data_IF_899469380062
#
_entry.id   IF_899469380062
#
_cell.length_a   1.000
_cell.length_b   1.000
_cell.length_c   1.000
_cell.angle_alpha   90.00
_cell.angle_beta   90.00
_cell.angle_gamma   90.00
#
_symmetry.space_group_name_H-M   'P 1'
#
loop_
_entity.id
_entity.type
_entity.pdbx_description
1 polymer ?
#
# COMPACT_ATOMS: atom_id res chain seq x y z
N UNK A 1 -14.16 7.73 -1.16
CA UNK A 1 -14.15 6.41 -1.41
C UNK A 1 -14.11 5.77 0.22
N UNK A 2 -14.20 6.20 1.09
CA UNK A 2 -14.23 6.10 2.66
C UNK A 2 -16.01 5.65 3.29
N UNK A 3 -16.59 7.09 2.69
CA UNK A 3 -18.36 7.23 3.34
C UNK A 3 -18.80 6.17 2.51
N UNK A 4 -18.36 5.95 0.90
CA UNK A 4 -19.18 5.66 0.57
C UNK A 4 -19.36 4.29 0.26
N UNK A 5 -18.16 3.76 0.33
CA UNK A 5 -17.66 1.82 0.00
C UNK A 5 -18.52 1.52 1.08
N UNK A 6 -18.55 1.36 2.24
CA UNK A 6 -19.49 0.65 3.35
C UNK A 6 -21.72 0.97 2.92
N UNK A 7 -21.41 1.94 2.06
CA UNK A 7 -23.12 1.76 2.13
C UNK A 7 -22.93 1.04 0.87
N UNK A 8 -22.13 1.30 -0.27
CA UNK A 8 -22.14 0.11 -1.48
C UNK A 8 -22.23 -1.09 -0.81
N UNK A 9 -21.49 -1.68 0.03
CA UNK A 9 -21.04 -2.77 0.47
C UNK A 9 -22.59 -3.54 0.89
N UNK A 10 -23.22 -2.41 2.31
CA UNK A 10 -24.41 -2.78 2.68
C UNK A 10 -25.51 -3.38 1.11
N UNK A 11 -25.74 -2.16 0.06
CA UNK A 11 -26.60 -2.33 -0.61
C UNK A 11 -26.16 -3.48 -1.52
N UNK A 12 -25.52 -3.68 -2.17
CA UNK A 12 -25.02 -4.98 -3.08
C UNK A 12 -24.25 -5.49 -3.06
N UNK A 13 -24.12 -6.04 -1.59
CA UNK A 13 -22.47 -6.96 -1.56
C UNK A 13 -21.27 -6.82 -1.82
N UNK A 14 -20.20 -7.04 -1.44
CA UNK A 14 -18.49 -6.77 -1.58
C UNK A 14 -18.38 -7.26 -2.88
N UNK A 15 -19.03 -8.31 -3.45
CA UNK A 15 -18.50 -9.06 -4.99
C UNK A 15 -19.02 -7.78 -5.45
N UNK A 16 -20.27 -7.36 -5.72
CA UNK A 16 -20.80 -6.58 -6.83
C UNK A 16 -20.19 -4.79 -6.65
N UNK A 17 -19.93 -4.45 -5.58
CA UNK A 17 -19.23 -3.66 -5.48
C UNK A 17 -17.95 -3.45 -5.84
N UNK A 18 -16.97 -4.58 -5.69
CA UNK A 18 -15.67 -5.05 -6.20
C UNK A 18 -15.66 -4.81 -7.52
N UNK A 19 -16.88 -5.37 -8.30
CA UNK A 19 -17.21 -5.52 -9.71
C UNK A 19 -16.94 -3.92 -10.11
N UNK A 20 -17.78 -3.39 -9.28
CA UNK A 20 -17.84 -2.18 -10.18
C UNK A 20 -16.82 -1.07 -9.61
N UNK A 21 -16.12 -1.06 -8.61
CA UNK A 21 -15.04 -0.71 -8.41
C UNK A 21 -13.56 -0.81 -9.74
N UNK A 22 -13.95 -2.43 -10.17
CA UNK A 22 -12.81 -2.74 -11.10
C UNK A 22 -13.50 -2.05 -12.42
N UNK A 23 -14.72 -1.66 -12.60
CA UNK A 23 -15.34 -1.03 -13.81
C UNK A 23 -15.08 0.48 -13.58
N UNK A 24 -15.15 1.34 -12.84
CA UNK A 24 -14.95 2.51 -12.85
C UNK A 24 -13.38 2.46 -12.89
N UNK A 25 -12.26 1.74 -12.43
CA UNK A 25 -10.93 2.11 -12.64
C UNK A 25 -10.67 1.43 -14.02
N UNK A 26 -11.55 0.24 -14.45
CA UNK A 26 -10.84 0.32 -16.11
C UNK A 26 -11.44 1.64 -16.88
N UNK A 27 -12.40 1.70 -16.21
CA UNK A 27 -12.81 3.03 -17.07
C UNK A 27 -12.35 4.16 -17.25
N UNK A 28 -11.47 4.65 -16.34
CA UNK A 28 -10.71 5.55 -15.61
C UNK A 28 -9.04 5.93 -16.76
N UNK A 29 -8.77 4.59 -16.95
CA UNK A 29 -7.58 4.76 -17.64
C UNK A 29 -7.63 4.65 -19.02
N UNK A 30 -8.22 4.81 -19.93
CA UNK A 30 -8.23 5.11 -21.30
C UNK A 30 -8.47 6.91 -21.41
N UNK A 31 -9.58 7.32 -20.44
CA UNK A 31 -9.52 9.01 -19.99
C UNK A 31 -8.01 9.47 -19.43
N UNK A 32 -7.22 8.55 -18.70
CA UNK A 32 -5.60 8.68 -18.21
C UNK A 32 -4.92 9.01 -19.43
N UNK A 33 -4.88 8.07 -20.18
CA UNK A 33 -4.31 7.81 -21.32
C UNK A 33 -3.96 8.77 -22.74
N UNK A 34 -5.76 9.15 -22.82
CA UNK A 34 -5.78 9.48 -23.53
C UNK A 34 -5.77 10.70 -23.90
N UNK A 35 -6.06 11.64 -22.47
CA UNK A 35 -6.54 12.63 -21.68
C UNK A 35 -6.04 14.35 -22.69
N UNK A 36 -6.88 14.89 -23.56
CA UNK A 36 -6.09 16.10 -24.24
C UNK A 36 -5.75 16.92 -23.17
N UNK A 37 -6.46 17.29 -22.05
CA UNK A 37 -5.84 18.36 -21.01
C UNK A 37 -5.99 17.95 -19.54
N UNK A 38 -4.60 18.69 -18.83
CA UNK A 38 -4.31 18.09 -18.11
C UNK A 38 -5.81 17.92 -16.48
N UNK A 39 -6.81 18.54 -16.36
CA UNK A 39 -7.97 18.78 -16.02
C UNK A 39 -8.50 17.31 -15.68
N UNK A 40 -8.63 16.53 -17.73
CA UNK A 40 -8.92 15.41 -17.99
C UNK A 40 -8.55 14.49 -17.25
N UNK A 41 -7.45 14.60 -17.27
CA UNK A 41 -5.99 13.79 -16.70
C UNK A 41 -6.30 13.66 -15.39
N UNK A 42 -6.67 14.62 -14.57
CA UNK A 42 -6.58 14.23 -13.06
C UNK A 42 -8.11 14.11 -12.84
N UNK A 43 -9.21 13.95 -13.08
CA UNK A 43 -10.45 13.63 -12.73
C UNK A 43 -10.45 12.27 -13.18
N UNK A 44 -9.66 12.17 -13.85
CA UNK A 44 -9.68 10.16 -14.73
C UNK A 44 -8.37 9.72 -13.67
N UNK A 45 -7.48 10.42 -13.46
CA UNK A 45 -6.83 9.58 -11.81
C UNK A 45 -7.89 8.94 -10.81
N UNK A 46 -8.88 10.50 -10.07
CA UNK A 46 -9.10 10.11 -9.33
C UNK A 46 -9.99 9.23 -9.31
N UNK A 47 -10.99 9.39 -10.60
CA UNK A 47 -12.14 8.16 -10.36
C UNK A 47 -11.38 6.62 -10.51
N UNK A 48 -10.37 6.11 -11.53
CA UNK A 48 -9.22 5.45 -11.54
C UNK A 48 -9.24 4.94 -9.41
N UNK A 49 -8.41 5.91 -8.78
CA UNK A 49 -8.52 5.85 -7.72
C UNK A 49 -9.50 5.34 -6.81
N UNK A 50 -10.51 5.84 -7.13
CA UNK A 50 -11.75 5.14 -6.19
C UNK A 50 -11.96 4.20 -6.70
N UNK A 51 -12.49 3.76 -7.86
CA UNK A 51 -12.56 2.23 -8.20
C UNK A 51 -11.42 1.53 -7.21
N UNK A 52 -10.25 1.67 -7.53
CA UNK A 52 -9.09 0.78 -6.70
C UNK A 52 -9.32 0.54 -5.54
N UNK A 53 -10.01 1.45 -4.83
CA UNK A 53 -9.93 1.71 -3.80
C UNK A 53 -11.23 0.75 -3.26
N UNK A 54 -12.19 0.75 -3.74
CA UNK A 54 -13.09 0.00 -3.90
C UNK A 54 -12.53 -1.37 -3.94
N UNK A 55 -12.27 -2.17 -5.00
CA UNK A 55 -11.05 -3.75 -5.21
C UNK A 55 -10.20 -4.17 -3.83
N UNK A 56 -9.50 -3.03 -3.50
CA UNK A 56 -8.81 -3.33 -2.42
C UNK A 56 -9.42 -3.56 -0.52
N UNK A 57 -9.91 -2.38 -0.73
CA UNK A 57 -10.95 -3.05 0.32
C UNK A 57 -11.44 -4.34 1.02
N UNK A 58 -12.39 -3.99 -0.17
CA UNK A 58 -12.92 -5.37 -0.24
C UNK A 58 -11.85 -6.70 -0.23
N UNK A 59 -11.22 -6.93 -0.76
CA UNK A 59 -9.84 -7.97 -0.97
C UNK A 59 -10.02 -8.13 0.29
N UNK A 60 -9.00 -7.25 1.18
CA UNK A 60 -8.36 -7.59 2.65
C UNK A 60 -9.31 -8.36 3.17
N UNK A 61 -10.57 -7.29 3.20
CA UNK A 61 -12.08 -7.63 4.06
C UNK A 61 -12.19 -9.42 4.10
N UNK A 62 -12.48 -9.82 2.68
CA UNK A 62 -13.18 -11.19 2.18
C UNK A 62 -11.22 -11.73 2.38
N UNK A 63 -10.39 -11.47 2.20
CA UNK A 63 -9.53 -12.63 2.64
C UNK A 63 -8.77 -12.75 3.98
N UNK A 64 -9.14 -11.79 5.10
CA UNK A 64 -9.55 -12.09 6.35
C UNK A 64 -10.42 -12.60 6.85
N UNK A 65 -11.87 -12.96 6.40
CA UNK A 65 -12.45 -13.94 6.76
C UNK A 65 -12.85 -15.36 5.89
N UNK A 66 -12.25 -15.30 4.98
CA UNK A 66 -11.86 -16.61 4.37
C UNK A 66 -11.14 -17.41 4.96
N UNK A 67 -9.61 -16.61 5.65
CA UNK A 67 -8.60 -17.20 5.97
C UNK A 67 -8.84 -16.83 7.26
N UNK A 68 -9.35 -17.35 8.68
CA UNK A 68 -9.63 -16.66 10.08
C UNK A 68 -8.40 -16.60 10.56
N UNK A 69 -7.55 -17.91 10.61
CA UNK A 69 -6.27 -18.56 11.13
C UNK A 69 -4.73 -17.90 11.04
N UNK A 70 -4.78 -17.53 9.41
CA UNK A 70 -3.87 -16.89 8.58
C UNK A 70 -4.26 -15.53 7.89
N UNK A 71 -4.78 -14.44 8.07
CA UNK A 71 -5.31 -13.31 7.59
C UNK A 71 -4.45 -12.15 6.90
N UNK A 72 -3.20 -12.04 7.93
CA UNK A 72 -2.39 -11.31 7.52
C UNK A 72 -1.04 -12.19 6.59
N UNK A 73 -1.73 -13.61 6.64
CA UNK A 73 -0.04 -14.49 5.31
C UNK A 73 -1.08 -14.15 4.23
N UNK A 74 -2.30 -14.58 4.13
CA UNK A 74 -3.18 -14.40 2.69
C UNK A 74 -3.65 -12.94 2.17
N UNK A 75 -3.96 -12.04 3.25
CA UNK A 75 -3.38 -10.51 2.87
C UNK A 75 -2.27 -10.16 2.03
N UNK A 76 -1.24 -10.68 2.91
CA UNK A 76 0.37 -10.31 1.98
C UNK A 76 0.81 -10.63 0.99
N UNK A 77 -0.09 -12.00 1.01
CA UNK A 77 0.20 -12.53 -0.62
C UNK A 77 0.06 -12.10 -1.15
N UNK A 78 -1.27 -11.89 -1.30
CA UNK A 78 -2.15 -11.35 -2.10
C UNK A 78 -2.01 -9.98 -2.73
N UNK A 79 -1.20 -9.50 -1.68
CA UNK A 79 -0.29 -8.02 -2.18
C UNK A 79 1.25 -8.17 -2.48
N UNK A 80 1.59 -9.41 -2.55
CA UNK A 80 2.93 -9.69 -3.42
C UNK A 80 2.33 -9.88 -4.77
N UNK A 81 1.65 -10.69 -4.54
CA UNK A 81 0.77 -10.58 -6.49
C UNK A 81 0.60 -9.67 -7.24
N UNK A 82 0.28 -8.94 -6.38
CA UNK A 82 0.30 -7.01 -6.74
C UNK A 82 1.88 -6.36 -6.92
N UNK A 83 2.57 -6.32 -6.18
CA UNK A 83 3.99 -6.34 -6.76
C UNK A 83 4.78 -6.71 -7.64
N UNK A 84 4.34 -8.48 -8.01
CA UNK A 84 4.72 -8.99 -9.21
C UNK A 84 3.87 -8.15 -10.39
N UNK A 85 2.64 -7.92 -10.44
CA UNK A 85 2.11 -7.09 -11.35
C UNK A 85 3.08 -5.89 -11.75
N UNK A 86 2.70 -4.97 -10.85
CA UNK A 86 3.68 -3.81 -10.86
C UNK A 86 5.05 -3.94 -11.53
N UNK A 87 5.82 -4.84 -11.17
CA UNK A 87 7.10 -4.65 -12.01
C UNK A 87 6.80 -5.34 -13.10
N UNK A 88 6.12 -6.23 -13.51
CA UNK A 88 5.89 -6.87 -14.93
C UNK A 88 5.16 -5.57 -15.48
N UNK A 89 3.98 -4.80 -15.09
CA UNK A 89 3.46 -3.34 -15.73
C UNK A 89 4.85 -2.77 -15.72
N UNK A 90 6.13 -2.30 -15.44
CA UNK A 90 6.79 -1.65 -15.27
C UNK A 90 7.97 -1.73 -16.19
N UNK A 91 8.21 -3.23 -16.31
CA UNK A 91 9.38 -3.55 -17.30
C UNK A 91 8.10 -3.89 -18.66
N UNK A 92 6.93 -3.69 -18.51
CA UNK A 92 6.43 -3.93 -20.11
C UNK A 92 6.09 -2.47 -21.11
N UNK A 93 5.80 -1.55 -20.25
CA UNK A 93 6.11 -0.23 -20.39
C UNK A 93 7.20 0.15 -20.75
N UNK A 94 8.38 -0.26 -20.08
CA UNK A 94 9.98 0.16 -20.44
C UNK A 94 10.23 -0.73 -21.81
N UNK A 95 9.73 -1.93 -22.12
CA UNK A 95 10.30 -2.11 -23.12
C UNK A 95 8.99 -1.87 -24.58
N UNK A 96 7.87 -1.31 -24.35
CA UNK A 96 7.13 -1.07 -25.53
C UNK A 96 7.37 0.54 -25.46
N UNK A 97 8.20 1.18 -24.93
CA UNK A 97 8.91 2.48 -24.85
C UNK A 97 9.98 2.46 -25.69
N UNK A 98 10.62 1.59 -25.62
CA UNK A 98 12.02 0.94 -26.15
C UNK A 98 11.89 0.68 -27.46
N UNK A 99 10.87 -0.05 -28.11
CA UNK A 99 10.12 -0.04 -29.63
C UNK A 99 9.52 1.37 -30.00
N UNK A 100 9.85 1.87 -29.75
CA UNK A 100 8.68 3.64 -30.19
C UNK A 100 7.69 3.17 -29.90
N UNK A 101 6.71 2.62 -29.32
CA UNK A 101 5.40 2.43 -28.52
C UNK A 101 5.14 3.27 -27.31
N UNK A 102 4.14 3.81 -27.68
CA UNK A 102 4.00 4.92 -26.24
C UNK A 102 3.06 4.23 -25.42
N UNK A 103 4.22 4.48 -24.00
CA UNK A 103 4.00 4.26 -23.03
C UNK A 103 1.96 3.96 -22.47
N UNK A 104 1.63 4.87 -23.50
CA UNK A 104 0.14 5.08 -22.86
C UNK A 104 -0.30 3.28 -23.78
N UNK A 105 -0.01 2.73 -24.63
CA UNK A 105 -0.61 1.32 -24.82
C UNK A 105 -0.23 0.39 -23.65
N UNK A 106 1.03 0.07 -22.49
CA UNK A 106 0.95 -0.32 -21.49
C UNK A 106 -0.30 0.04 -20.37
N UNK A 107 -0.88 1.04 -20.44
CA UNK A 107 -1.53 1.42 -19.30
C UNK A 107 -3.23 0.59 -20.24
N UNK A 108 -3.20 0.75 -21.31
CA UNK A 108 -4.28 0.47 -22.13
C UNK A 108 -4.46 -1.20 -22.22
N UNK A 109 -3.50 -1.90 -22.05
CA UNK A 109 -3.76 -3.27 -22.01
C UNK A 109 -4.08 -3.59 -20.83
N UNK A 110 -3.96 -2.90 -19.66
CA UNK A 110 -5.02 -2.98 -18.11
C UNK A 110 -6.73 -3.61 -18.50
N UNK A 111 -6.81 -2.43 -19.48
CA UNK A 111 -8.39 -3.14 -20.11
C UNK A 111 -8.49 -3.68 -20.44
N UNK A 112 -8.05 -4.81 -21.35
CA UNK A 112 -8.39 -6.29 -21.91
C UNK A 112 -8.56 -7.38 -20.60
N UNK A 113 -7.10 -6.99 -20.19
CA UNK A 113 -6.84 -8.16 -18.97
C UNK A 113 -8.31 -7.96 -17.94
N UNK A 114 -9.03 -6.75 -17.40
CA UNK A 114 -9.44 -6.21 -16.41
C UNK A 114 -11.07 -7.36 -17.08
N UNK A 115 -11.22 -6.99 -18.34
CA UNK A 115 -12.36 -7.72 -19.00
C UNK A 115 -11.81 -9.29 -19.10
N UNK A 116 -10.71 -10.07 -19.27
CA UNK A 116 -10.85 -10.57 -19.06
C UNK A 116 -10.80 -11.89 -17.52
N UNK A 117 -10.32 -11.08 -16.46
CA UNK A 117 -10.68 -10.93 -15.18
C UNK A 117 -11.93 -10.93 -15.13
N UNK A 118 -13.01 -10.11 -15.54
CA UNK A 118 -14.53 -10.08 -15.18
C UNK A 118 -15.08 -11.37 -15.70
N UNK A 119 -14.51 -11.90 -16.69
CA UNK A 119 -15.69 -12.96 -17.62
C UNK A 119 -14.90 -13.91 -16.74
N UNK A 120 -13.48 -14.22 -16.20
CA UNK A 120 -13.31 -15.82 -15.83
C UNK A 120 -13.64 -15.27 -13.98
N UNK A 121 -14.50 -14.56 -13.66
CA UNK A 121 -14.27 -14.51 -11.98
C UNK A 121 -15.90 -13.86 -11.85
N UNK A 122 -16.64 -13.97 -13.13
CA UNK A 122 -18.29 -13.60 -12.60
C UNK A 122 -19.08 -14.75 -12.08
N UNK A 123 -18.96 -16.15 -12.60
CA UNK A 123 -19.26 -17.25 -12.05
C UNK A 123 -18.91 -17.98 -10.79
N UNK A 124 -17.84 -17.38 -10.14
CA UNK A 124 -16.87 -18.01 -9.12
C UNK A 124 -17.95 -17.90 -8.10
N UNK A 125 -18.57 -18.10 -7.28
CA UNK A 125 -19.53 -18.07 -6.15
C UNK A 125 -18.09 -17.85 -5.05
N UNK A 126 -18.27 -16.31 -4.27
CA UNK A 126 -17.90 -15.75 -3.58
C UNK A 126 -18.84 -15.41 -2.62
N UNK A 127 -19.03 -16.17 -1.04
CA UNK A 127 -20.10 -15.96 -0.36
C UNK A 127 -19.97 -14.34 0.54
N UNK A 128 -21.25 -13.84 -0.03
CA UNK A 128 -21.62 -12.50 0.04
C UNK A 128 -22.33 -13.00 1.71
N UNK A 129 -21.39 -13.37 2.87
CA UNK A 129 -21.95 -13.15 3.89
C UNK A 129 -22.77 -11.66 4.53
N UNK A 130 -22.32 -10.73 4.58
CA UNK A 130 -22.48 -9.30 4.52
C UNK A 130 -23.35 -8.58 4.18
N UNK A 131 -24.12 -9.05 3.02
CA UNK A 131 -25.25 -8.43 1.94
C UNK A 131 -26.21 -7.91 3.37
N UNK A 132 -26.62 -8.56 4.20
CA UNK A 132 -27.29 -9.11 5.03
C UNK A 132 -27.66 -8.24 6.64
N UNK A 133 -26.14 -8.01 6.84
CA UNK A 133 -25.55 -7.87 8.03
C UNK A 133 -25.68 -6.47 8.16
N UNK A 134 -26.26 -6.00 9.18
CA UNK A 134 -27.16 -4.59 9.80
C UNK A 134 -25.76 -3.22 9.54
N UNK A 135 -26.28 -2.35 9.27
CA UNK A 135 -24.94 -1.44 8.56
C UNK A 135 -24.13 -0.94 9.87
N UNK A 136 -22.87 -1.06 9.70
CA UNK A 136 -22.44 -0.87 11.12
C UNK A 136 -21.96 0.54 11.49
N UNK A 137 -22.31 1.12 12.47
CA UNK A 137 -22.13 2.41 13.01
C UNK A 137 -21.65 2.61 14.29
N UNK A 138 -21.89 3.71 14.47
CA UNK A 138 -20.85 3.43 16.33
C UNK A 138 -19.96 4.34 16.32
N UNK A 139 -19.10 4.53 17.70
CA UNK A 139 -18.00 4.72 17.90
C UNK A 139 -16.93 3.53 17.65
N UNK A 140 -15.97 4.32 17.08
CA UNK A 140 -14.05 3.20 17.09
C UNK A 140 -13.24 3.59 18.93
N UNK A 141 -12.81 2.30 19.82
CA UNK A 141 -12.30 2.74 20.56
C UNK A 141 -11.31 3.55 20.84
N UNK A 142 -10.33 3.82 21.54
CA UNK A 142 -9.30 5.30 21.74
C UNK A 142 -8.09 3.95 20.77
N UNK A 143 -8.22 2.51 21.18
CA UNK A 143 -7.11 1.81 20.57
C UNK A 143 -6.87 1.60 19.29
N UNK A 144 -8.22 1.79 18.64
CA UNK A 144 -8.16 1.66 17.33
C UNK A 144 -7.98 2.99 16.70
N UNK A 145 -8.00 4.26 17.21
CA UNK A 145 -7.36 5.68 16.77
C UNK A 145 -5.88 5.96 16.82
N UNK A 146 -5.64 5.13 18.06
CA UNK A 146 -3.91 5.17 18.43
C UNK A 146 -3.52 4.30 16.87
N UNK A 147 -4.16 2.75 16.42
CA UNK A 147 -4.23 1.78 15.77
C UNK A 147 -3.87 2.34 14.26
N UNK A 148 -5.14 3.49 13.95
CA UNK A 148 -4.99 4.48 12.69
C UNK A 148 -4.10 5.23 12.66
N UNK A 149 -3.52 6.28 13.77
CA UNK A 149 -2.67 7.01 13.55
C UNK A 149 -1.29 6.23 13.52
N UNK A 150 -0.85 4.65 13.47
CA UNK A 150 0.08 4.27 13.95
C UNK A 150 0.13 3.44 11.94
N UNK A 151 -0.91 3.67 11.75
CA UNK A 151 -1.79 2.96 10.29
C UNK A 151 -0.91 4.23 9.05
N UNK A 152 -1.48 5.38 9.39
CA UNK A 152 -1.24 6.58 8.87
C UNK A 152 0.50 6.79 9.35
N UNK A 153 1.51 7.08 9.68
CA UNK A 153 2.59 7.20 10.36
C UNK A 153 3.26 6.37 8.92
N UNK A 154 2.86 4.80 9.11
CA UNK A 154 3.37 4.16 8.50
C UNK A 154 3.28 4.12 7.07
N UNK A 155 2.26 4.09 6.35
CA UNK A 155 2.07 4.87 5.18
C UNK A 155 2.38 5.91 4.52
N UNK A 156 3.09 6.92 5.23
CA UNK A 156 3.72 8.06 5.50
C UNK A 156 4.62 7.90 5.19
N UNK A 157 5.76 6.92 5.83
CA UNK A 157 6.84 6.43 5.82
C UNK A 157 7.38 6.11 4.45
N UNK A 158 6.63 4.95 4.00
CA UNK A 158 6.62 4.06 2.89
C UNK A 158 6.19 4.89 1.53
N UNK A 159 5.50 5.98 1.35
CA UNK A 159 5.50 6.97 0.40
C UNK A 159 6.42 8.01 0.31
N UNK A 160 7.00 8.47 1.76
CA UNK A 160 8.05 9.34 1.92
C UNK A 160 9.31 8.67 0.77
N UNK A 161 9.57 7.65 1.09
CA UNK A 161 10.68 6.63 0.79
C UNK A 161 10.81 6.53 -0.54
N UNK A 162 9.55 5.89 -0.71
CA UNK A 162 9.26 5.50 -2.37
C UNK A 162 9.84 6.26 -3.50
N UNK A 163 8.95 7.98 -2.66
CA UNK A 163 8.94 8.91 -4.04
C UNK A 163 10.44 9.85 -4.01
N UNK A 164 11.22 9.97 -2.50
CA UNK A 164 12.36 10.67 -3.08
C UNK A 164 13.43 9.91 -2.80
N UNK A 165 13.50 8.27 -2.94
CA UNK A 165 14.78 7.65 -2.41
C UNK A 165 15.90 8.04 -3.25
N UNK A 166 15.17 8.31 -4.72
CA UNK A 166 16.84 8.74 -5.68
C UNK A 166 16.89 10.33 -5.80
N UNK A 167 15.97 10.83 -5.11
CA UNK A 167 16.39 12.39 -5.30
C UNK A 167 17.63 12.13 -4.06
N UNK A 168 17.60 11.68 -2.62
CA UNK A 168 18.18 11.72 -1.94
C UNK A 168 19.81 11.11 -2.54
N UNK A 169 19.75 9.81 -2.94
CA UNK A 169 20.49 8.75 -3.39
C UNK A 169 21.84 9.61 -4.48
N UNK A 170 21.24 10.56 -4.95
CA UNK A 170 21.69 11.91 -6.22
C UNK A 170 22.33 12.75 -5.54
N UNK A 171 21.68 13.48 -4.69
CA UNK A 171 21.94 14.49 -3.69
C UNK A 171 23.31 13.98 -2.72
N UNK A 172 23.91 12.77 -2.37
CA UNK A 172 24.70 12.17 -1.77
C UNK A 172 25.84 11.74 -2.77
N UNK A 173 25.31 11.54 -3.57
CA UNK A 173 26.63 9.87 -4.50
C UNK A 173 26.87 10.87 -5.96
N UNK A 174 26.04 11.79 -5.93
CA UNK A 174 26.06 12.11 -7.65
C UNK A 174 25.61 11.34 -8.80
N UNK A 175 25.14 10.48 -8.20
CA UNK A 175 24.16 9.52 -9.48
C UNK A 175 23.34 10.36 -10.30
N UNK A 176 23.57 9.57 -11.72
CA UNK A 176 22.65 10.40 -12.45
C UNK A 176 20.84 9.71 -12.48
N UNK A 177 20.52 10.46 -13.44
CA UNK A 177 19.08 9.93 -13.28
C UNK A 177 19.14 8.71 -13.69
N UNK A 178 19.68 8.12 -14.47
CA UNK A 178 19.47 6.47 -14.77
C UNK A 178 19.48 5.43 -13.50
N UNK A 179 20.09 5.93 -12.53
CA UNK A 179 20.52 5.34 -11.53
C UNK A 179 18.91 5.16 -10.02
N UNK A 180 18.17 6.52 -10.59
CA UNK A 180 16.48 6.83 -10.29
C UNK A 180 15.73 5.14 -10.25
N UNK A 181 15.88 4.84 -11.28
CA UNK A 181 15.46 3.33 -11.72
C UNK A 181 15.71 2.03 -10.58
N UNK A 182 17.47 2.45 -10.15
CA UNK A 182 17.81 1.38 -9.75
C UNK A 182 17.35 1.13 -8.10
N UNK A 183 17.02 2.16 -7.78
CA UNK A 183 16.30 2.70 -6.30
C UNK A 183 15.34 1.94 -6.28
N UNK A 184 14.21 2.45 -7.56
CA UNK A 184 12.46 1.62 -7.50
C UNK A 184 12.82 0.13 -7.64
N UNK A 185 13.92 -0.33 -8.54
CA UNK A 185 13.70 -1.91 -8.37
C UNK A 185 14.43 -2.92 -6.89
N UNK A 186 15.44 -1.67 -6.23
CA UNK A 186 15.97 -2.02 -5.20
C UNK A 186 14.87 -2.29 -4.40
N UNK A 187 14.21 -1.64 -3.78
CA UNK A 187 13.20 -1.02 -3.20
C UNK A 187 11.51 -1.83 -3.26
N UNK A 188 11.59 -1.85 -4.50
CA UNK A 188 10.62 -2.94 -5.21
C UNK A 188 10.89 -4.66 -4.99
N UNK A 189 12.53 -4.84 -5.05
CA UNK A 189 12.76 -6.32 -4.94
C UNK A 189 12.58 -6.52 -3.51
N UNK A 190 12.98 -5.79 -2.58
CA UNK A 190 12.32 -6.05 -1.12
C UNK A 190 11.10 -6.17 -0.57
N UNK A 191 10.36 -4.52 -1.42
CA UNK A 191 8.72 -5.53 -1.06
C UNK A 191 8.25 -6.79 -1.25
N UNK A 192 8.71 -7.58 -2.57
CA UNK A 192 8.47 -8.67 -3.01
C UNK A 192 8.66 -9.69 -2.17
N UNK A 193 9.80 -10.01 -1.36
CA UNK A 193 10.70 -10.60 -0.72
C UNK A 193 10.46 -10.61 0.46
N UNK A 194 9.93 -9.31 0.82
CA UNK A 194 9.34 -9.18 2.40
C UNK A 194 7.92 -9.78 2.77
N UNK A 195 6.97 -9.30 1.58
CA UNK A 195 5.67 -9.70 1.65
C UNK A 195 5.60 -11.44 1.50
N UNK A 196 6.62 -11.93 0.66
CA UNK A 196 5.99 -13.21 0.15
C UNK A 196 6.56 -14.37 1.74
N UNK A 197 7.81 -13.58 2.13
CA UNK A 197 8.86 -14.37 2.99
C UNK A 197 8.43 -14.07 4.36
N UNK A 198 8.38 -13.27 4.63
CA UNK A 198 7.95 -12.54 6.39
C UNK A 198 6.59 -13.26 6.94
N UNK A 199 5.68 -13.20 6.24
CA UNK A 199 4.31 -13.68 7.36
C UNK A 199 4.80 -15.55 7.15
N UNK A 200 5.16 -15.86 6.36
CA UNK A 200 5.77 -17.71 6.12
C UNK A 200 6.67 -17.77 7.66
N UNK A 201 7.83 -16.83 7.31
CA UNK A 201 9.35 -17.42 8.85
C UNK A 201 8.64 -16.85 9.62
N UNK A 202 7.77 -15.73 10.22
CA UNK A 202 7.34 -15.43 11.52
C UNK A 202 5.88 -15.96 11.97
N UNK A 203 5.72 -16.80 11.46
CA UNK A 203 4.10 -17.50 11.87
C UNK A 203 4.18 -18.13 12.67
N UNK A 204 4.66 -18.41 13.65
CA UNK A 204 4.47 -18.42 15.25
C UNK A 204 4.82 -17.25 16.15
N UNK A 205 4.47 -16.11 15.35
CA UNK A 205 4.92 -14.82 16.24
C UNK A 205 3.95 -14.42 15.87
N UNK A 206 3.17 -13.23 16.85
CA UNK A 206 2.29 -12.23 17.24
C UNK A 206 2.33 -11.41 15.89
N UNK A 207 0.95 -10.60 15.75
CA UNK A 207 1.11 -9.95 14.77
C UNK A 207 1.75 -8.59 15.13
N UNK A 208 1.68 -8.17 16.30
CA UNK A 208 2.54 -6.98 17.03
C UNK A 208 4.28 -7.28 16.79
N UNK A 209 4.15 -8.77 17.66
CA UNK A 209 5.52 -8.80 17.18
C UNK A 209 6.37 -8.71 15.60
N UNK A 210 5.67 -9.33 14.62
CA UNK A 210 6.07 -9.00 13.15
C UNK A 210 6.27 -7.82 12.80
N UNK A 211 5.34 -6.79 13.50
CA UNK A 211 5.20 -5.35 12.72
C UNK A 211 6.35 -4.38 13.54
N UNK A 212 6.69 -5.07 14.66
CA UNK A 212 7.81 -4.43 15.41
C UNK A 212 8.92 -4.97 14.63
N UNK A 213 9.30 -5.88 14.40
CA UNK A 213 10.37 -6.61 13.30
C UNK A 213 10.86 -5.84 12.45
N UNK A 214 10.23 -5.80 11.53
CA UNK A 214 9.86 -5.10 9.98
C UNK A 214 9.65 -3.87 10.07
N UNK A 215 9.40 -2.75 11.30
CA UNK A 215 9.62 -1.46 11.57
C UNK A 215 10.98 -1.41 12.37
N UNK A 216 11.55 -2.12 12.80
CA UNK A 216 12.79 -2.05 13.34
C UNK A 216 14.17 -2.31 12.13
N UNK A 217 13.95 -3.56 11.17
CA UNK A 217 14.86 -3.35 10.06
C UNK A 217 14.33 -2.14 9.08
N UNK A 218 13.18 -1.41 8.70
CA UNK A 218 12.99 -0.57 8.21
C UNK A 218 13.74 0.76 8.97
N UNK A 219 13.78 0.51 9.97
CA UNK A 219 14.40 1.92 10.62
C UNK A 219 16.21 1.75 10.68
N UNK A 220 16.66 0.95 10.89
CA UNK A 220 17.94 0.12 10.97
C UNK A 220 18.68 0.65 9.33
N UNK A 221 18.01 0.01 8.42
CA UNK A 221 18.34 -0.20 7.31
C UNK A 221 17.87 1.36 6.39
N UNK A 222 17.06 2.27 6.54
CA UNK A 222 16.81 3.69 6.20
C UNK A 222 18.28 4.68 7.26
N UNK A 223 18.67 3.78 8.49
CA UNK A 223 19.32 5.18 8.99
C UNK A 223 20.69 4.79 8.20
N UNK A 224 21.26 3.54 8.17
CA UNK A 224 22.48 3.11 6.78
C UNK A 224 22.18 3.69 5.70
N UNK A 225 21.03 3.81 5.00
CA UNK A 225 20.92 3.98 3.80
C UNK A 225 20.71 5.63 3.87
N UNK A 226 20.84 6.48 4.57
CA UNK A 226 20.67 7.72 4.91
C UNK A 226 22.14 8.45 5.20
N UNK A 227 23.40 7.50 5.70
CA UNK A 227 24.21 7.78 6.02
C UNK A 227 24.87 7.29 5.17
N UNK A 228 24.89 6.94 4.12
CA UNK A 228 25.65 6.12 3.11
C UNK A 228 25.64 7.33 1.83
N UNK A 229 27.07 6.95 1.39
CA UNK A 229 28.11 8.18 0.71
C UNK A 229 28.08 7.34 -0.84
N UNK A 230 27.91 5.66 -0.69
CA UNK A 230 28.37 4.40 -1.25
C UNK A 230 27.05 4.28 -2.30
N UNK A 231 27.25 4.06 -3.18
CA UNK A 231 25.86 4.26 -4.58
C UNK A 231 25.45 2.89 -4.18
N UNK A 232 26.05 1.11 -4.25
CA UNK A 232 25.89 -0.19 -4.25
C UNK A 232 25.45 -0.02 -2.60
N UNK A 233 26.15 0.52 -1.29
CA UNK A 233 25.92 -0.16 -0.18
C UNK A 233 24.02 0.63 -0.14
N UNK A 234 24.32 1.88 -0.58
CA UNK A 234 22.64 2.48 -0.52
C UNK A 234 21.56 1.72 -1.10
N UNK A 235 22.07 0.80 -2.27
CA UNK A 235 20.74 0.22 -3.07
C UNK A 235 20.60 -1.10 -2.16
N UNK A 236 21.69 -1.91 -1.56
CA UNK A 236 21.62 -3.07 -0.82
C UNK A 236 20.50 -2.39 0.27
N UNK A 237 20.95 -1.51 1.00
CA UNK A 237 19.65 -0.49 2.53
C UNK A 237 18.94 -0.57 1.84
N UNK A 238 18.38 0.33 0.63
CA UNK A 238 17.07 0.34 0.10
C UNK A 238 15.90 -0.87 -0.23
N UNK A 239 17.10 -2.09 -0.32
CA UNK A 239 16.45 -3.79 -0.55
C UNK A 239 15.90 -3.70 1.26
N UNK A 240 16.69 -3.43 1.30
CA UNK A 240 16.50 -4.02 3.32
C UNK A 240 15.37 -3.22 3.80
N UNK A 241 14.90 -1.90 3.31
CA UNK A 241 13.98 -0.75 3.46
C UNK A 241 12.75 -1.35 2.93
N UNK A 242 12.57 -1.97 1.73
CA UNK A 242 11.88 -2.84 0.83
C UNK A 242 10.92 -3.44 1.61
N UNK A 243 12.13 -4.46 2.15
CA UNK A 243 11.74 -5.81 3.07
C UNK A 243 10.91 -5.22 4.72
N UNK A 244 11.71 -4.00 5.08
CA UNK A 244 10.56 -3.64 6.60
C UNK A 244 9.44 -3.08 5.84
N UNK A 245 9.52 -2.40 5.03
CA UNK A 245 8.01 -2.01 4.52
C UNK A 245 7.13 -2.83 3.94
N UNK A 246 7.26 -3.87 3.58
CA UNK A 246 6.76 -4.66 2.81
C UNK A 246 5.23 -5.69 3.24
N UNK A 247 5.30 -5.18 4.90
CA UNK A 247 4.42 -6.07 5.55
C UNK A 247 3.88 -5.44 6.14
N UNK A 248 3.46 -3.99 6.20
CA UNK A 248 3.16 -3.12 7.17
C UNK A 248 2.07 -2.83 6.46
N UNK A 249 1.47 -2.50 5.77
CA UNK A 249 0.00 -1.98 4.98
C UNK A 249 -0.83 -3.62 5.33
N UNK A 250 -0.40 -5.03 4.93
CA UNK A 250 -1.61 -5.84 5.34
C UNK A 250 -1.51 -5.99 6.73
N UNK A 251 0.06 -6.38 7.57
CA UNK A 251 -0.66 -6.71 9.07
C UNK A 251 -1.24 -5.01 10.22
N UNK A 252 -1.23 -4.01 9.67
CA UNK A 252 -1.42 -2.86 10.07
C UNK A 252 -3.05 -3.38 9.53
N UNK A 253 -3.31 -3.06 8.63
CA UNK A 253 -5.03 -3.49 8.10
C UNK A 253 -5.66 -4.33 9.17
N UNK A 254 -5.01 -5.65 8.87
CA UNK A 254 -5.81 -6.74 9.86
C UNK A 254 -5.53 -6.39 11.29
N UNK A 255 -4.86 -5.56 11.69
CA UNK A 255 -4.68 -4.77 13.52
C UNK A 255 -5.78 -4.44 13.33
N UNK A 256 -5.63 -2.72 12.24
CA UNK A 256 -6.87 -2.03 12.88
C UNK A 256 -8.48 -3.01 12.66
N UNK A 257 -8.78 -4.14 11.87
CA UNK A 257 -9.88 -4.84 12.09
C UNK A 257 -10.11 -5.27 12.94
N UNK A 258 -9.22 -5.72 13.83
CA UNK A 258 -8.79 -6.59 15.21
C UNK A 258 -9.37 -5.70 16.18
N UNK A 259 -9.42 -4.37 15.71
CA UNK A 259 -9.09 -2.95 17.18
C UNK A 259 -10.85 -2.63 16.83
N UNK A 260 -11.04 -2.74 15.66
CA UNK A 260 -12.48 -2.68 15.70
C UNK A 260 -14.34 -2.58 16.23
N UNK A 261 -13.82 -3.26 16.74
CA UNK A 261 -14.82 -3.85 18.35
C UNK A 261 -15.92 -4.69 17.10
N UNK A 262 -15.58 -5.27 16.56
CA UNK A 262 -16.70 -5.74 15.03
C UNK A 262 -17.27 -5.42 14.34
N UNK A 263 -17.03 -3.88 14.21
CA UNK A 263 -17.27 -2.71 12.98
C UNK A 263 -16.31 -2.75 11.91
N UNK A 264 -16.09 -4.35 11.21
CA UNK A 264 -14.35 -3.82 10.17
C UNK A 264 -14.87 -3.65 8.88
N UNK A 265 -16.05 -2.71 8.35
CA UNK A 265 -16.55 -1.87 7.87
C UNK A 265 -16.15 -0.45 7.57
N UNK A 266 -16.60 -0.13 9.39
CA UNK A 266 -16.58 1.17 9.33
C UNK A 266 -15.16 1.96 9.27
N UNK A 267 -14.40 0.51 10.10
CA UNK A 267 -12.78 0.68 10.41
C UNK A 267 -12.03 0.66 9.29
N UNK A 268 -12.02 0.27 8.25
CA UNK A 268 -12.03 -0.01 6.60
C UNK A 268 -12.06 1.85 5.95
N UNK A 269 -13.02 1.62 6.14
CA UNK A 269 -13.74 3.13 5.50
C UNK A 269 -12.89 4.16 6.11
N UNK A 270 -12.58 4.30 7.41
CA UNK A 270 -11.93 5.27 8.06
C UNK A 270 -10.45 5.21 7.82
N UNK A 271 -10.05 4.26 7.63
CA UNK A 271 -8.54 3.97 7.40
C UNK A 271 -8.29 3.85 6.19
N UNK A 272 -9.25 4.39 5.03
CA UNK A 272 -9.34 4.99 3.81
C UNK A 272 -8.62 6.39 3.85
N UNK A 273 -8.87 7.07 4.55
CA UNK A 273 -8.48 8.29 4.78
C UNK A 273 -7.19 8.32 5.17
N UNK A 274 -6.79 7.82 5.86
CA UNK A 274 -5.16 7.61 6.48
C UNK A 274 -4.69 7.60 5.48
N UNK A 275 -5.21 6.30 4.67
CA UNK A 275 -4.23 6.08 3.80
C UNK A 275 -3.68 7.22 2.54
N UNK A 276 -5.43 7.70 2.28
CA UNK A 276 -4.94 8.95 1.23
C UNK A 276 -4.76 10.30 1.50
N UNK A 277 -4.52 10.43 3.05
CA UNK A 277 -3.86 11.59 3.69
C UNK A 277 -2.51 11.22 3.81
N UNK A 278 -1.93 10.53 3.92
CA UNK A 278 -0.46 9.71 4.00
C UNK A 278 0.22 9.81 2.14
N UNK A 279 -0.64 9.49 1.38
CA UNK A 279 0.01 9.32 0.38
C UNK A 279 0.47 10.71 -0.54
N UNK A 280 -0.79 11.48 0.18
CA UNK A 280 -0.90 12.74 -0.20
C UNK A 280 0.02 13.75 0.54
N UNK A 281 0.32 13.48 1.68
CA UNK A 281 1.02 14.70 2.15
C UNK A 281 2.43 14.22 2.55
N UNK A 282 2.33 13.15 3.02
CA UNK A 282 3.81 13.05 3.30
C UNK A 282 5.25 13.12 2.01
N UNK A 283 4.74 12.74 0.66
CA UNK A 283 5.96 13.09 -0.40
C UNK A 283 5.94 14.50 -0.66
N UNK A 284 4.35 15.41 -0.02
CA UNK A 284 4.74 16.95 -0.40
C UNK A 284 5.19 17.34 0.56
N UNK A 285 5.07 17.03 1.56
CA UNK A 285 6.08 17.51 2.81
C UNK A 285 7.21 17.43 2.94
N UNK A 286 7.95 16.30 2.33
CA UNK A 286 8.82 16.01 1.98
C UNK A 286 9.82 16.78 1.10
N UNK A 287 9.18 17.05 -0.08
CA UNK A 287 9.59 17.36 -1.17
C UNK A 287 9.30 19.35 -0.58
N UNK A 288 8.42 19.86 -0.28
CA UNK A 288 7.87 20.92 0.52
C UNK A 288 9.72 21.64 1.59
N UNK A 289 10.11 20.54 2.21
CA UNK A 289 11.12 20.60 3.35
C UNK A 289 12.66 20.65 2.46
N UNK A 290 12.65 19.83 1.32
CA UNK A 290 13.49 19.27 0.46
C UNK A 290 13.74 20.80 0.17
N UNK A 291 12.88 21.48 -0.37
CA UNK A 291 13.18 22.50 -1.58
C UNK A 291 13.84 23.89 -0.48
N UNK A 292 13.57 23.74 0.87
CA UNK A 292 13.94 24.76 1.84
C UNK A 292 14.69 24.59 2.93
N UNK A 293 15.10 23.42 3.22
CA UNK A 293 16.06 22.45 3.92
C UNK A 293 17.06 21.64 3.55
N UNK A 294 16.93 21.35 2.37
CA UNK A 294 17.28 20.15 1.54
C UNK A 294 17.60 19.04 1.86
N UNK A 295 17.01 18.41 0.82
CA UNK A 295 16.51 16.72 0.68
C UNK A 295 17.19 15.93 2.36
N UNK A 296 18.35 15.90 2.42
CA UNK A 296 19.11 15.18 2.96
C UNK A 296 18.18 15.36 4.73
N UNK A 297 18.52 16.72 5.22
CA UNK A 297 17.62 17.04 6.40
C UNK A 297 16.22 16.66 6.42
N UNK A 298 15.54 17.23 5.59
CA UNK A 298 13.93 16.70 5.02
C UNK A 298 13.95 15.46 5.32
N UNK A 299 14.50 14.45 5.05
CA UNK A 299 14.44 12.85 4.98
C UNK A 299 14.32 12.51 5.97
N UNK A 300 14.84 13.19 7.20
CA UNK A 300 14.73 12.67 8.90
C UNK A 300 13.61 12.80 9.48
N UNK A 301 12.21 13.54 8.41
CA UNK A 301 11.09 13.03 8.69
C UNK A 301 10.84 11.64 8.86
N UNK A 302 11.49 10.67 8.23
CA UNK A 302 11.03 9.24 7.94
C UNK A 302 11.23 8.40 9.16
N UNK A 303 12.53 8.55 10.02
CA UNK A 303 12.58 7.95 11.51
C UNK A 303 11.85 8.13 11.99
N UNK A 304 11.61 9.44 12.28
CA UNK A 304 10.46 9.80 13.28
C UNK A 304 9.26 9.37 12.82
N UNK A 305 8.36 9.21 11.69
CA UNK A 305 7.48 8.03 11.21
C UNK A 305 7.60 7.38 11.84
N UNK A 306 8.39 6.48 11.67
CA UNK A 306 8.88 4.99 11.60
C UNK A 306 8.92 4.77 13.37
N UNK A 307 9.11 5.70 14.29
CA UNK A 307 9.68 5.81 15.77
C UNK A 307 7.75 6.48 16.21
N UNK A 308 7.23 7.01 15.83
CA UNK A 308 5.93 7.26 15.71
C UNK A 308 4.82 6.05 15.56
N UNK A 309 5.28 5.14 14.49
CA UNK A 309 4.30 3.56 14.32
C UNK A 309 4.71 2.85 15.08
N UNK A 310 6.19 2.61 15.76
CA UNK A 310 6.21 1.44 16.68
C UNK A 310 5.78 2.32 17.87
N UNK A 311 6.14 3.56 18.09
CA UNK A 311 5.16 3.88 19.30
C UNK A 311 3.54 3.58 19.70
N UNK A 312 2.92 3.92 18.19
CA UNK A 312 1.25 3.43 18.11
C UNK A 312 1.06 1.86 18.29
N UNK A 313 2.42 1.25 18.37
CA UNK A 313 1.81 -0.30 18.15
C UNK A 313 2.02 -0.92 19.83
N UNK A 314 2.70 0.10 20.45
CA UNK A 314 2.76 -0.49 21.66
C UNK A 314 1.69 0.22 22.89
N UNK A 315 0.85 1.47 22.19
CA UNK A 315 0.56 1.75 23.36
C UNK A 315 -1.09 0.96 22.64
N UNK A 316 -1.09 0.64 21.83
CA UNK A 316 -2.42 -0.16 21.57
C UNK A 316 -2.19 -1.36 20.71
N UNK A 317 -1.51 -2.04 21.60
CA UNK A 317 -1.06 -3.65 21.53
C UNK A 317 -2.28 -4.78 21.75
N UNK A 318 -2.65 -5.86 20.95
CA UNK A 318 -3.06 -6.68 20.95
C UNK A 318 -3.12 -7.51 21.71
N UNK A 319 -4.05 -8.02 22.72
CA UNK A 319 -3.78 -8.61 23.43
C UNK A 319 -4.07 -10.12 22.69
N UNK A 320 -3.06 -10.78 21.73
CA UNK A 320 -3.17 -12.48 21.03
C UNK A 320 -2.20 -13.36 22.49
N UNK A 321 -3.30 -14.15 22.43
CA UNK A 321 -2.08 -15.17 23.12
C UNK A 321 -1.26 -15.53 22.47
N UNK A 322 -0.01 -16.00 23.45
CA UNK A 322 0.86 -16.66 22.30
C UNK A 322 0.47 -18.17 21.69
N UNK A 323 0.48 -18.15 20.28
CA UNK A 323 0.70 -19.62 19.61
C UNK A 323 1.79 -20.35 20.38
N UNK A 324 1.36 -21.82 21.06
CA UNK A 324 2.65 -22.51 21.40
C UNK A 324 2.82 -23.23 20.52
#
# INVERSE_FOLDING_TARGET
>A
AGFIHPKLNHKYGRRNTSWFGLLIFTTGLPFFALGPSVQITLLAVLFSCIGFNFVILNMVTLLSHHYPETPDLAVSQSNGINAVGFVFGTILVGTLASFGVSWRAGLLLCVPAAIALYFYGRDKIVDNHDADAPRQSGKLGGKFWIAWFGFFTTISSEFATSFWSAALLSDRTGASAAFSTLCVAALGTGFGIGRWFIPIWMRKTTLDIRLKTILTIQFISFMLFWLSHNLVFSLIMLLFVGIGISGQFPMTMVRIIKLSDGKPDLAMGKSAYAAGLAIALAPFLLGFFGDHIGISKAYLMVPVLIALSFGAILFSSLKEPQKR
#
